data_IF_042635874683
#
_entry.id   IF_042635874683
#
_cell.length_a   1.000
_cell.length_b   1.000
_cell.length_c   1.000
_cell.angle_alpha   90.00
_cell.angle_beta   90.00
_cell.angle_gamma   90.00
#
_symmetry.space_group_name_H-M   'P 1'
#
loop_
_entity.id
_entity.type
_entity.pdbx_description
1 polymer ?
#
# COMPACT_ATOMS: atom_id res chain seq x y z
N UNK A 1 13.60 1.09 3.55
CA UNK A 1 12.21 0.17 4.27
C UNK A 1 12.20 -1.50 3.70
N UNK A 2 12.36 -2.31 4.35
CA UNK A 2 12.50 -3.35 3.72
C UNK A 2 11.33 -4.78 4.19
N UNK A 3 10.05 -4.85 3.66
CA UNK A 3 9.30 -6.10 3.76
C UNK A 3 9.03 -7.28 3.48
N UNK A 4 9.98 -7.48 2.77
CA UNK A 4 10.46 -8.97 1.90
C UNK A 4 10.49 -10.14 2.77
N UNK A 5 11.01 -9.78 4.06
CA UNK A 5 10.87 -10.70 5.06
C UNK A 5 9.85 -9.88 6.37
N UNK A 6 8.62 -10.77 6.43
CA UNK A 6 7.82 -10.54 7.88
C UNK A 6 8.54 -9.83 8.71
N UNK A 7 8.03 -8.99 9.53
CA UNK A 7 8.09 -7.99 10.27
C UNK A 7 6.66 -7.50 11.09
N UNK A 8 7.17 -7.26 12.29
CA UNK A 8 6.24 -5.92 13.01
C UNK A 8 5.90 -4.70 12.36
N UNK A 9 5.14 -4.11 12.05
CA UNK A 9 4.83 -2.78 10.88
C UNK A 9 5.68 -1.64 12.03
N UNK A 10 5.21 -2.05 13.19
CA UNK A 10 6.05 -0.89 14.02
C UNK A 10 7.39 -1.24 14.31
N UNK A 11 7.86 -2.21 13.77
CA UNK A 11 9.43 -2.22 14.37
C UNK A 11 10.43 -0.94 13.59
N UNK A 12 10.37 -0.88 13.01
CA UNK A 12 11.54 -0.04 11.92
C UNK A 12 10.85 1.69 11.79
N UNK A 13 9.73 1.48 11.78
CA UNK A 13 8.50 3.09 11.58
C UNK A 13 9.15 4.55 12.33
N UNK A 14 10.29 4.18 12.91
CA UNK A 14 10.99 5.46 13.63
C UNK A 14 12.55 5.39 13.59
N UNK A 15 12.77 4.66 12.56
CA UNK A 15 14.68 4.32 12.10
C UNK A 15 15.07 5.96 11.98
N UNK A 16 16.06 6.39 12.33
CA UNK A 16 17.10 7.05 11.54
C UNK A 16 17.03 7.50 9.96
N UNK A 17 15.97 7.24 9.54
CA UNK A 17 15.54 7.26 7.75
C UNK A 17 15.08 8.70 7.38
N UNK A 18 15.97 9.36 6.71
CA UNK A 18 14.82 10.67 6.76
C UNK A 18 13.55 10.30 5.51
N UNK A 19 13.22 9.76 4.90
CA UNK A 19 12.02 9.61 4.08
C UNK A 19 10.92 8.94 5.03
N UNK A 20 11.53 8.13 6.35
CA UNK A 20 10.05 8.29 7.73
C UNK A 20 10.13 9.04 8.66
N UNK A 21 11.14 10.33 8.80
CA UNK A 21 10.86 11.28 9.54
C UNK A 21 10.28 12.25 8.85
N UNK A 22 10.32 12.56 7.78
CA UNK A 22 9.06 13.28 6.53
C UNK A 22 8.21 13.26 7.02
N UNK A 23 7.24 11.85 6.70
CA UNK A 23 6.44 11.12 6.55
C UNK A 23 5.60 10.84 8.26
N UNK A 24 6.11 10.67 9.24
CA UNK A 24 6.26 10.20 10.49
C UNK A 24 5.99 8.62 10.58
N UNK A 25 6.18 7.89 9.84
CA UNK A 25 5.96 6.48 9.41
C UNK A 25 6.13 5.95 8.28
N UNK A 26 5.29 4.96 7.42
CA UNK A 26 5.70 4.78 6.32
C UNK A 26 4.42 5.79 5.95
N UNK A 27 4.68 6.12 4.46
CA UNK A 27 3.51 6.78 3.78
C UNK A 27 4.17 6.64 2.52
N UNK A 28 5.08 6.00 1.65
CA UNK A 28 5.26 5.39 0.95
C UNK A 28 4.97 4.48 -0.63
N UNK A 29 5.15 4.33 -1.88
CA UNK A 29 4.97 3.63 -2.63
C UNK A 29 5.73 2.66 -2.90
N UNK A 30 5.39 1.61 -2.78
CA UNK A 30 6.10 0.18 -2.56
C UNK A 30 6.06 -0.46 -4.42
N UNK A 31 7.28 -0.61 -4.63
CA UNK A 31 7.59 -1.07 -5.87
C UNK A 31 6.90 -2.25 -5.97
N UNK A 32 6.04 -3.08 -6.89
CA UNK A 32 6.05 -4.65 -6.90
C UNK A 32 7.17 -4.95 -7.86
N UNK A 33 7.84 -5.73 -7.09
CA UNK A 33 9.15 -6.68 -7.77
C UNK A 33 8.44 -7.56 -8.93
N UNK A 34 8.72 -7.54 -10.42
CA UNK A 34 8.83 -8.89 -11.04
C UNK A 34 7.40 -7.94 -11.87
N UNK A 35 6.47 -7.12 -11.60
CA UNK A 35 5.40 -6.82 -12.22
C UNK A 35 6.18 -5.98 -13.60
N UNK A 36 5.38 -6.43 -15.04
CA UNK A 36 4.70 -6.04 -15.74
C UNK A 36 3.13 -6.20 -16.12
N UNK A 37 2.91 -5.00 -17.63
CA UNK A 37 2.07 -4.59 -18.14
C UNK A 37 0.95 -6.17 -18.96
N UNK A 38 0.80 -7.23 -18.04
CA UNK A 38 0.07 -7.89 -18.53
C UNK A 38 -0.97 -8.40 -17.75
N UNK A 39 -1.53 -8.14 -17.13
CA UNK A 39 -2.78 -7.80 -16.50
C UNK A 39 -2.72 -9.36 -15.05
N UNK A 40 -1.42 -9.79 -15.25
CA UNK A 40 -1.43 -10.53 -13.96
C UNK A 40 -1.81 -10.35 -12.82
N UNK A 41 -2.55 -10.87 -12.10
CA UNK A 41 -2.43 -11.11 -10.32
C UNK A 41 -1.72 -11.04 -9.37
N UNK A 42 -0.86 -10.14 -9.19
CA UNK A 42 0.30 -10.19 -8.12
C UNK A 42 0.26 -10.32 -6.77
N UNK A 43 0.55 -11.35 -5.72
CA UNK A 43 0.49 -11.29 -4.80
C UNK A 43 1.23 -10.15 -4.22
N UNK A 44 1.28 -8.87 -3.46
CA UNK A 44 1.65 -7.92 -2.90
C UNK A 44 2.10 -7.83 -1.39
N UNK A 45 1.23 -8.34 -0.42
CA UNK A 45 0.96 -8.01 0.60
C UNK A 45 0.43 -9.29 1.94
N UNK A 46 1.19 -9.46 2.60
CA UNK A 46 0.31 -10.60 4.01
C UNK A 46 0.25 -9.57 4.90
N UNK A 47 -0.80 -9.62 5.52
CA UNK A 47 -0.79 -8.60 6.83
C UNK A 47 -1.57 -9.94 8.02
N UNK A 48 -0.89 -9.82 8.79
CA UNK A 48 -1.42 -10.71 10.26
C UNK A 48 -1.57 -9.86 11.71
N UNK A 49 -2.80 -10.41 11.99
CA UNK A 49 -3.37 -9.84 13.31
C UNK A 49 -2.70 -10.55 14.35
N UNK A 50 -1.52 -10.12 15.07
CA UNK A 50 -0.77 -10.92 16.01
C UNK A 50 -2.05 -11.44 17.74
N UNK A 51 -3.18 -10.63 17.62
CA UNK A 51 -3.65 -11.10 18.76
C UNK A 51 -5.30 -11.76 17.71
N UNK A 52 -5.52 -11.52 16.85
CA UNK A 52 -6.76 -11.94 16.67
C UNK A 52 -6.41 -13.34 15.93
N UNK A 53 -5.15 -13.66 15.50
CA UNK A 53 -4.96 -14.80 14.13
C UNK A 53 -5.08 -14.39 12.49
N UNK A 54 -6.07 -13.59 12.55
CA UNK A 54 -6.46 -13.38 11.42
C UNK A 54 -5.45 -12.64 10.15
N UNK A 55 -5.73 -13.58 9.06
CA UNK A 55 -4.66 -13.05 7.99
C UNK A 55 -5.17 -12.50 6.75
N UNK A 56 -4.89 -11.19 6.22
CA UNK A 56 -5.07 -10.54 4.94
C UNK A 56 -3.74 -10.47 4.17
N UNK A 57 -4.33 -11.43 2.68
CA UNK A 57 -3.29 -11.23 1.81
C UNK A 57 -3.71 -10.35 0.41
N UNK A 58 -3.49 -9.34 0.15
CA UNK A 58 -3.52 -8.67 -1.00
C UNK A 58 -3.41 -9.01 -2.25
N UNK A 59 -3.75 -8.68 -3.23
CA UNK A 59 -3.11 -8.74 -4.59
C UNK A 59 -3.19 -7.99 -5.42
N UNK A 60 -2.86 -7.48 -6.66
CA UNK A 60 -3.39 -6.27 -7.75
C UNK A 60 -2.67 -6.36 -8.93
N UNK A 61 -3.22 -6.39 -9.94
CA UNK A 61 -2.63 -6.01 -11.24
C UNK A 61 -2.09 -4.35 -11.34
N UNK A 62 -2.01 -4.05 -10.57
CA UNK A 62 -1.11 -2.75 -10.90
C UNK A 62 0.20 -3.04 -10.22
N UNK A 63 0.96 -1.59 -10.70
CA UNK A 63 2.73 -1.68 -10.61
C UNK A 63 3.00 -1.31 -8.98
N UNK A 64 2.53 -0.38 -8.13
CA UNK A 64 2.58 -0.12 -6.91
C UNK A 64 1.55 -0.22 -6.14
N UNK A 65 1.94 0.12 -4.15
CA UNK A 65 1.00 0.23 -3.58
C UNK A 65 1.56 0.81 -2.65
N UNK A 66 0.85 1.86 -2.14
CA UNK A 66 1.04 3.10 -1.10
C UNK A 66 0.70 2.41 0.09
N UNK A 67 1.39 2.25 0.70
CA UNK A 67 1.53 1.65 2.68
C UNK A 67 1.62 2.84 3.17
N UNK A 68 0.48 2.91 4.01
CA UNK A 68 0.06 4.37 4.57
C UNK A 68 -0.18 3.59 6.18
N UNK A 69 0.69 4.42 7.09
CA UNK A 69 0.81 3.31 8.20
C UNK A 69 -0.08 4.60 9.40
N UNK A 70 -0.88 4.84 8.98
CA UNK A 70 -1.98 5.94 9.77
C UNK A 70 -1.07 7.10 10.75
N UNK A 71 -0.14 7.86 9.96
CA UNK A 71 0.69 8.78 10.43
C UNK A 71 -0.18 9.73 11.16
N UNK A 72 -0.87 10.55 10.42
CA UNK A 72 -1.23 11.94 11.02
C UNK A 72 -3.43 11.56 11.60
N UNK A 73 -3.62 10.40 11.55
CA UNK A 73 -4.82 10.69 12.03
C UNK A 73 -5.07 10.91 13.74
N UNK A 74 -5.68 12.42 13.95
CA UNK A 74 -6.30 12.96 15.13
C UNK A 74 -6.86 11.82 15.33
N UNK A 75 -6.87 12.39 17.30
CA UNK A 75 -7.90 11.40 18.09
C UNK A 75 -9.31 12.41 17.67
N UNK A 76 -10.37 10.94 17.30
CA UNK A 76 -11.24 11.08 16.93
C UNK A 76 -12.42 9.98 17.23
N UNK A 77 -13.63 10.14 17.40
CA UNK A 77 -14.96 9.01 17.80
C UNK A 77 -14.63 8.18 16.56
N UNK A 78 -14.96 6.72 16.89
CA UNK A 78 -15.34 5.92 15.94
C UNK A 78 -15.95 4.75 16.54
N UNK A 79 -16.23 3.52 15.27
CA UNK A 79 -17.35 2.96 15.73
C UNK A 79 -17.64 2.54 17.03
N UNK A 80 -18.67 1.86 17.44
CA UNK A 80 -18.68 1.26 18.42
C UNK A 80 -18.16 1.79 19.41
N UNK A 81 -18.13 3.26 19.78
CA UNK A 81 -17.59 3.92 20.71
C UNK A 81 -15.82 3.94 21.11
N UNK A 82 -15.34 2.88 20.15
CA UNK A 82 -13.67 3.46 19.94
C UNK A 82 -13.49 4.99 19.39
N UNK A 83 -12.36 4.79 19.70
CA UNK A 83 -11.43 6.26 19.32
C UNK A 83 -10.31 5.45 18.58
N UNK A 84 -10.12 6.22 17.55
CA UNK A 84 -9.42 6.28 16.79
C UNK A 84 -8.31 7.25 16.72
N UNK A 85 -6.98 7.15 16.30
CA UNK A 85 -5.86 7.90 16.45
C UNK A 85 -4.74 7.35 15.91
N UNK A 86 -3.47 8.19 16.35
CA UNK A 86 -2.03 7.80 15.42
C UNK A 86 -1.67 6.33 15.00
N UNK A 87 -2.30 5.70 14.45
CA UNK A 87 -1.54 4.44 13.97
C UNK A 87 -2.64 3.34 14.38
N UNK A 88 -3.53 4.15 14.75
CA UNK A 88 -4.90 2.82 14.68
C UNK A 88 -5.30 1.97 13.50
N UNK A 89 -5.00 2.62 12.45
CA UNK A 89 -5.48 1.88 10.82
C UNK A 89 -3.82 2.05 9.97
N UNK A 90 -4.04 1.43 9.12
CA UNK A 90 -3.27 1.39 7.96
C UNK A 90 -3.81 1.05 6.78
N UNK A 91 -3.25 1.66 5.66
CA UNK A 91 -3.99 1.55 4.15
C UNK A 91 -2.74 0.24 3.11
N UNK A 92 -3.76 -0.01 2.68
CA UNK A 92 -2.60 -0.30 1.17
C UNK A 92 -3.36 -0.17 -0.17
N UNK A 93 -3.06 0.89 -0.41
CA UNK A 93 -3.38 1.92 -1.83
C UNK A 93 -2.67 1.01 -2.89
N UNK A 94 -3.71 0.25 -3.95
CA UNK A 94 -2.55 -0.76 -5.46
C UNK A 94 -2.92 0.69 -6.07
N UNK A 95 -2.24 0.88 -6.62
CA UNK A 95 -2.04 2.39 -7.95
C UNK A 95 -0.78 1.97 -8.42
N UNK A 96 -0.98 3.10 -9.76
CA UNK A 96 0.65 3.69 -10.44
C UNK A 96 1.16 4.66 -9.53
N UNK A 97 2.29 4.10 -9.53
CA UNK A 97 3.13 5.26 -8.89
C UNK A 97 2.43 6.59 -8.88
N UNK A 98 2.88 7.15 -7.48
CA UNK A 98 2.25 8.59 -7.60
C UNK A 98 3.37 9.43 -8.11
N UNK A 99 2.92 11.04 -8.94
CA UNK A 99 3.83 11.66 -9.75
C UNK A 99 4.23 10.94 -10.75
N UNK A 100 3.51 9.77 -11.73
CA UNK A 100 3.98 9.18 -12.71
C UNK A 100 4.14 10.54 -14.27
N UNK A 101 2.88 11.24 -14.32
CA UNK A 101 3.05 12.20 -14.88
C UNK A 101 4.58 13.30 -15.64
N UNK A 102 5.26 13.12 -14.31
CA UNK A 102 6.49 14.01 -14.20
C UNK A 102 7.95 12.87 -14.42
N UNK A 103 7.70 11.48 -14.40
CA UNK A 103 8.63 10.60 -14.65
C UNK A 103 8.37 9.48 -15.44
N UNK A 104 8.97 9.87 -16.65
CA UNK A 104 9.23 9.16 -18.03
C UNK A 104 9.51 8.01 -17.96
N UNK A 105 10.11 7.30 -16.21
CA UNK A 105 10.88 5.97 -16.39
C UNK A 105 9.76 5.09 -15.74
N UNK A 106 8.86 5.52 -15.07
CA UNK A 106 8.03 5.73 -14.85
C UNK A 106 6.76 4.80 -15.57
N UNK A 107 5.89 3.16 -15.10
CA UNK A 107 4.66 2.57 -16.02
C UNK A 107 4.03 3.74 -16.54
N UNK A 108 3.64 3.76 -17.81
CA UNK A 108 2.71 4.93 -18.11
C UNK A 108 0.95 4.47 -17.51
N UNK A 109 0.25 5.58 -17.37
CA UNK A 109 -0.78 5.62 -16.70
C UNK A 109 -1.87 6.13 -17.86
N UNK A 110 -1.54 6.23 -18.92
CA UNK A 110 -2.66 6.91 -19.73
C UNK A 110 -3.64 5.96 -20.29
N UNK A 111 -4.20 5.87 -20.38
CA UNK A 111 -5.61 5.29 -20.98
C UNK A 111 -6.40 5.84 -21.77
N UNK A 112 -7.36 5.21 -22.89
CA UNK A 112 -8.31 6.06 -23.85
C UNK A 112 -7.46 6.74 -24.65
N UNK A 113 -8.28 7.29 -25.34
CA UNK A 113 -8.32 8.41 -26.95
C UNK A 113 -8.05 7.27 -28.03
N UNK A 114 -7.89 7.89 -29.14
CA UNK A 114 -8.39 7.35 -30.67
C UNK A 114 -7.24 5.90 -30.63
N UNK A 115 -6.28 6.07 -30.20
CA UNK A 115 -5.15 4.74 -29.93
C UNK A 115 -4.51 4.28 -28.34
N UNK A 116 -5.32 4.70 -28.08
CA UNK A 116 -5.32 4.29 -26.22
C UNK A 116 -5.68 2.93 -26.19
N UNK A 117 -5.30 2.40 -25.11
CA UNK A 117 -5.50 1.32 -24.19
C UNK A 117 -6.99 1.24 -23.05
N UNK A 118 -7.94 0.51 -23.14
CA UNK A 118 -8.52 0.14 -22.54
C UNK A 118 -7.66 0.26 -20.57
N UNK A 119 -8.63 0.90 -19.43
CA UNK A 119 -8.26 1.09 -18.32
C UNK A 119 -9.08 -0.46 -17.47
N UNK A 120 -8.44 -1.20 -17.34
CA UNK A 120 -9.06 -2.09 -16.18
C UNK A 120 -7.66 -2.53 -15.34
N UNK A 121 -8.32 -3.25 -13.70
CA UNK A 121 -7.76 -3.04 -12.96
C UNK A 121 -8.25 -3.78 -12.18
N UNK A 122 -7.50 -4.98 -11.34
CA UNK A 122 -7.98 -5.53 -9.96
C UNK A 122 -7.15 -5.48 -8.83
N UNK A 123 -7.55 -5.27 -7.81
CA UNK A 123 -7.15 -5.81 -6.32
C UNK A 123 -8.18 -6.76 -5.59
N UNK A 124 -7.48 -7.39 -4.69
CA UNK A 124 -8.24 -8.67 -4.10
C UNK A 124 -7.67 -8.42 -2.70
N UNK A 125 -8.74 -8.50 -1.40
CA UNK A 125 -8.43 -8.61 -0.18
C UNK A 125 -8.54 -10.14 0.11
N UNK A 126 -8.22 -10.86 0.04
CA UNK A 126 -8.37 -12.26 0.58
C UNK A 126 -8.16 -12.38 2.27
N UNK A 127 -9.20 -12.74 2.74
CA UNK A 127 -9.40 -13.05 4.39
C UNK A 127 -8.97 -14.55 4.94
N UNK A 128 -8.20 -14.93 5.55
CA UNK A 128 -8.29 -16.40 5.91
C UNK A 128 -8.30 -16.28 7.16
N UNK A 129 -8.81 -17.52 7.88
CA UNK A 129 -9.29 -18.00 9.37
C UNK A 129 -8.42 -18.94 10.00
#
# INVERSE_FOLDING_TARGET
MDFTQPKKIGRDIREDYEQLLLTGGYDHNFVIDGWNDDGTLRHIATVKGPKSGRVMKAYTTLPGVQFYAGNFIDVQPGKDGVTYGNRCGFALETQYFPDTIHHENFPSYVFGGENGREYDSVTVYKFEA
#
